data_IF_723153049908
#
_entry.id   IF_723153049908
#
_cell.length_a   1.000
_cell.length_b   1.000
_cell.length_c   1.000
_cell.angle_alpha   90.00
_cell.angle_beta   90.00
_cell.angle_gamma   90.00
#
_symmetry.space_group_name_H-M   'P 1'
#
loop_
_entity.id
_entity.type
_entity.pdbx_description
1 polymer ?
#
# COMPACT_ATOMS: atom_id res chain seq x y z
N UNK A 1 -41.47 13.58 29.38
CA UNK A 1 -40.04 13.35 28.81
C UNK A 1 -39.55 13.55 27.65
N UNK A 2 -38.77 14.14 26.85
CA UNK A 2 -38.38 14.56 25.49
C UNK A 2 -37.21 14.14 25.30
N UNK A 3 -36.88 12.84 24.55
CA UNK A 3 -35.69 12.22 24.33
C UNK A 3 -34.91 13.02 22.97
N UNK A 4 -33.93 14.15 23.40
CA UNK A 4 -33.32 14.74 21.99
C UNK A 4 -32.30 13.63 21.83
N UNK A 5 -32.20 13.15 20.60
CA UNK A 5 -31.30 11.98 19.90
C UNK A 5 -30.30 13.48 19.30
N UNK A 6 -28.86 13.89 19.52
CA UNK A 6 -28.21 14.36 19.57
C UNK A 6 -27.36 13.06 18.43
N UNK A 7 -27.20 12.98 17.46
CA UNK A 7 -26.73 12.46 16.17
C UNK A 7 -25.65 13.60 15.82
N UNK A 8 -24.21 12.90 16.50
CA UNK A 8 -23.25 13.83 16.47
C UNK A 8 -22.64 13.11 15.30
N UNK A 9 -23.09 13.89 14.06
CA UNK A 9 -22.54 13.27 12.63
C UNK A 9 -20.99 14.36 12.69
N UNK A 10 -19.95 13.49 13.15
CA UNK A 10 -18.55 13.31 13.09
C UNK A 10 -18.36 14.44 11.24
N UNK A 11 -18.81 15.56 10.98
CA UNK A 11 -18.07 15.87 9.63
C UNK A 11 -17.04 16.13 9.86
N UNK A 12 -16.01 15.23 9.26
CA UNK A 12 -14.55 15.55 8.94
C UNK A 12 -14.59 16.77 7.49
N UNK A 13 -14.37 17.74 8.11
CA UNK A 13 -13.94 18.47 7.19
C UNK A 13 -12.73 18.37 6.49
N UNK A 14 -12.09 17.10 5.47
CA UNK A 14 -11.34 16.71 4.23
C UNK A 14 -11.06 17.96 4.05
N UNK A 15 -9.73 18.75 3.69
CA UNK A 15 -9.09 19.29 2.68
C UNK A 15 -9.58 18.40 1.11
N UNK A 16 -10.38 19.24 0.41
CA UNK A 16 -10.37 19.12 -1.28
C UNK A 16 -9.09 18.28 -1.79
N UNK A 17 -7.59 18.14 -1.11
CA UNK A 17 -6.66 17.75 -1.71
C UNK A 17 -6.60 16.42 -0.78
N UNK A 18 -7.03 15.85 -0.04
CA UNK A 18 -6.98 14.78 0.58
C UNK A 18 -7.17 13.29 -0.15
N UNK A 19 -6.50 12.43 -0.77
CA UNK A 19 -6.95 11.30 -1.46
C UNK A 19 -7.28 10.45 -0.08
N UNK A 20 -6.79 10.43 0.89
CA UNK A 20 -7.85 9.60 2.01
C UNK A 20 -8.43 10.34 2.92
N UNK A 21 -9.95 9.42 2.79
CA UNK A 21 -11.07 10.51 3.53
C UNK A 21 -10.62 10.41 5.06
N UNK A 22 -11.00 12.02 5.55
CA UNK A 22 -10.18 12.09 6.84
C UNK A 22 -9.02 12.39 7.28
N UNK A 23 -8.08 11.87 6.30
CA UNK A 23 -6.61 11.72 6.45
C UNK A 23 -5.95 13.22 6.48
N UNK A 24 -4.77 13.48 6.78
CA UNK A 24 -3.40 14.20 6.82
C UNK A 24 -2.35 13.70 6.08
N UNK A 25 -1.58 15.14 5.70
CA UNK A 25 -0.97 14.36 5.31
C UNK A 25 0.44 13.85 6.13
N UNK A 26 0.84 12.80 5.78
CA UNK A 26 2.10 11.98 6.78
C UNK A 26 3.30 12.56 6.97
N UNK A 27 3.71 12.79 8.21
CA UNK A 27 5.31 13.11 7.87
C UNK A 27 6.50 12.30 6.97
N UNK A 28 7.38 13.38 6.66
CA UNK A 28 8.34 12.64 5.77
C UNK A 28 9.08 11.33 6.66
N UNK A 29 8.92 10.21 6.10
CA UNK A 29 9.54 8.78 7.12
C UNK A 29 8.75 8.59 7.97
N UNK A 30 7.45 8.97 8.17
CA UNK A 30 6.53 8.25 9.11
C UNK A 30 5.86 6.68 9.03
N UNK A 31 6.16 6.15 7.75
CA UNK A 31 5.93 5.13 7.69
C UNK A 31 6.89 4.52 6.99
N UNK A 32 8.01 3.86 7.60
CA UNK A 32 9.14 3.45 6.80
C UNK A 32 9.36 2.45 6.19
N UNK A 33 8.11 1.31 6.27
CA UNK A 33 7.47 0.38 5.97
C UNK A 33 6.57 0.47 4.68
N UNK A 34 6.47 1.45 4.40
CA UNK A 34 4.74 1.86 3.05
C UNK A 34 6.06 1.33 2.08
N UNK A 35 5.31 0.76 1.21
CA UNK A 35 5.50 0.48 -0.52
C UNK A 35 4.34 0.81 -1.15
N UNK A 36 4.83 1.78 -2.49
CA UNK A 36 4.49 2.12 -3.25
C UNK A 36 4.27 1.35 -4.38
N UNK A 37 3.17 0.31 -4.71
CA UNK A 37 3.39 -0.82 -6.14
C UNK A 37 3.02 -0.17 -6.95
N UNK A 38 3.83 -0.38 -8.30
CA UNK A 38 3.84 0.56 -9.19
C UNK A 38 3.86 -0.07 -10.96
N UNK A 39 3.35 0.04 -11.93
CA UNK A 39 3.80 -0.20 -13.10
C UNK A 39 4.94 0.66 -13.66
N UNK A 40 5.91 0.02 -14.51
CA UNK A 40 6.34 0.24 -15.23
C UNK A 40 5.95 0.56 -16.69
N UNK A 41 5.58 1.58 -17.24
CA UNK A 41 4.76 2.47 -18.23
C UNK A 41 6.04 3.02 -19.72
N UNK A 42 5.87 2.32 -20.59
CA UNK A 42 6.68 3.09 -21.70
C UNK A 42 5.76 4.00 -22.71
N UNK A 43 5.84 5.06 -22.29
CA UNK A 43 4.64 6.52 -23.07
C UNK A 43 5.91 7.38 -23.73
N UNK A 44 5.56 7.13 -24.91
CA UNK A 44 6.70 7.61 -26.44
C UNK A 44 7.79 7.93 -26.58
N UNK A 45 8.34 6.98 -25.64
CA UNK A 45 9.93 6.37 -25.16
C UNK A 45 10.21 7.15 -24.51
N UNK A 46 9.54 7.21 -23.21
CA UNK A 46 9.69 7.63 -21.49
C UNK A 46 9.33 6.72 -21.02
N UNK A 47 10.08 6.01 -19.82
CA UNK A 47 9.46 5.35 -18.81
C UNK A 47 8.82 6.19 -17.84
N UNK A 48 7.78 6.00 -17.12
CA UNK A 48 6.99 6.20 -16.37
C UNK A 48 6.24 5.39 -15.76
N UNK A 49 6.38 5.69 -14.16
CA UNK A 49 6.20 4.75 -12.98
C UNK A 49 4.63 4.86 -12.63
N UNK A 50 3.44 4.64 -12.43
CA UNK A 50 2.05 4.67 -12.47
C UNK A 50 1.58 3.67 -11.17
N UNK A 51 1.66 4.51 -9.93
CA UNK A 51 1.39 3.81 -8.54
C UNK A 51 -0.31 3.36 -8.85
N UNK A 52 -0.77 2.36 -8.35
CA UNK A 52 -1.47 1.79 -8.57
C UNK A 52 -2.02 1.10 -7.35
N UNK A 53 -1.36 0.30 -6.58
CA UNK A 53 -1.46 -0.20 -5.04
C UNK A 53 -0.39 0.03 -4.17
N UNK A 54 -1.11 0.17 -3.03
CA UNK A 54 0.08 -0.16 -1.69
C UNK A 54 0.38 -1.51 -1.17
N UNK A 55 1.57 -1.08 -0.81
CA UNK A 55 1.96 -2.64 0.17
C UNK A 55 2.84 -2.30 1.46
N UNK A 56 3.45 -3.39 2.57
CA UNK A 56 4.26 -3.09 3.13
C UNK A 56 5.40 -4.08 3.76
N UNK A 57 6.30 -3.60 3.47
CA UNK A 57 7.61 -4.48 3.81
C UNK A 57 7.76 -5.46 4.94
N UNK A 58 7.82 -6.60 4.69
CA UNK A 58 7.44 -7.84 5.97
C UNK A 58 9.12 -8.53 5.97
N UNK A 59 10.33 -8.01 4.80
CA UNK A 59 11.71 -8.89 5.08
C UNK A 59 11.90 -7.87 3.82
N UNK A 60 13.68 -8.06 3.51
CA UNK A 60 14.64 -7.90 2.75
C UNK A 60 14.13 -8.43 1.18
N UNK A 61 13.05 -9.42 0.70
CA UNK A 61 12.79 -9.81 -0.16
C UNK A 61 11.44 -9.94 -0.39
N UNK A 62 10.60 -9.12 0.49
CA UNK A 62 9.16 -9.78 0.12
C UNK A 62 8.21 -8.01 0.90
N UNK A 63 7.28 -7.94 -0.09
CA UNK A 63 6.11 -7.06 0.37
C UNK A 63 4.82 -7.98 0.01
N UNK A 64 4.12 -7.45 1.07
CA UNK A 64 3.11 -7.97 1.45
C UNK A 64 1.98 -6.56 0.85
N UNK A 65 0.74 -7.61 0.14
CA UNK A 65 0.17 -6.50 -0.50
C UNK A 65 -1.33 -7.28 -0.67
N UNK A 66 -2.51 -6.64 -1.20
CA UNK A 66 -3.75 -7.29 -1.60
C UNK A 66 -3.67 -8.65 -2.83
N UNK A 67 -4.16 -9.51 -2.97
CA UNK A 67 -4.50 -10.05 -4.29
C UNK A 67 -4.97 -9.67 -5.33
N UNK A 68 -6.26 -8.77 -5.03
CA UNK A 68 -6.87 -8.33 -6.63
C UNK A 68 -5.71 -7.31 -6.78
N UNK A 69 -5.00 -6.46 -6.41
CA UNK A 69 -3.82 -5.56 -6.47
C UNK A 69 -2.97 -6.29 -7.79
N UNK A 70 -2.59 -7.50 -8.09
CA UNK A 70 -2.01 -8.76 -8.93
C UNK A 70 -3.04 -9.47 -9.57
N UNK A 71 -3.57 -10.09 -9.28
CA UNK A 71 -5.14 -10.71 -10.09
C UNK A 71 -4.63 -10.49 -11.57
N UNK A 72 -4.67 -11.03 -12.49
CA UNK A 72 -4.89 -10.40 -13.82
C UNK A 72 -3.76 -9.79 -14.51
N UNK A 73 -2.87 -9.29 -13.90
CA UNK A 73 -1.36 -8.61 -14.02
C UNK A 73 -0.20 -10.11 -14.04
N UNK A 74 -0.30 -11.06 -14.16
CA UNK A 74 0.69 -11.98 -14.25
C UNK A 74 1.66 -11.57 -15.83
N UNK A 75 1.03 -10.67 -16.72
CA UNK A 75 2.08 -10.63 -17.96
C UNK A 75 2.45 -9.14 -17.76
N UNK A 76 1.89 -8.53 -16.69
CA UNK A 76 2.95 -7.62 -16.26
C UNK A 76 4.14 -7.49 -15.25
N UNK A 77 4.63 -8.25 -15.10
CA UNK A 77 5.13 -8.85 -13.36
C UNK A 77 6.67 -8.25 -14.32
N UNK A 78 7.22 -8.22 -15.14
CA UNK A 78 8.47 -7.36 -15.78
C UNK A 78 8.23 -5.81 -15.56
N UNK A 79 7.03 -5.67 -15.77
CA UNK A 79 6.67 -3.85 -15.79
C UNK A 79 6.45 -3.77 -14.11
N UNK A 80 6.41 -4.40 -12.92
CA UNK A 80 6.08 -4.50 -11.48
C UNK A 80 7.32 -3.80 -10.99
N UNK A 81 7.03 -2.62 -10.15
CA UNK A 81 8.40 -2.05 -9.82
C UNK A 81 7.71 -1.81 -7.97
N UNK A 82 8.34 -2.06 -7.27
CA UNK A 82 8.09 -1.20 -5.59
C UNK A 82 9.02 -0.44 -5.48
N UNK A 83 8.20 0.87 -5.44
CA UNK A 83 9.17 2.23 -4.60
C UNK A 83 9.04 2.33 -3.48
N UNK A 84 9.96 2.46 -2.96
CA UNK A 84 9.58 2.82 -1.44
C UNK A 84 10.82 4.69 -1.15
N UNK A 85 10.85 4.69 0.21
CA UNK A 85 11.03 5.95 0.58
C UNK A 85 10.31 7.35 -0.40
N UNK A 86 9.21 7.15 -0.31
CA UNK A 86 7.99 8.08 -1.22
C UNK A 86 7.53 8.96 0.10
N UNK A 87 7.18 9.84 0.12
CA UNK A 87 6.40 11.07 0.96
C UNK A 87 5.25 11.17 0.13
N UNK A 88 5.72 11.99 -1.07
CA UNK A 88 4.98 12.25 -2.09
C UNK A 88 5.03 11.29 -3.39
N UNK A 89 4.59 11.22 -4.79
CA UNK A 89 4.61 10.31 -5.75
C UNK A 89 5.37 10.48 -6.80
N UNK A 90 5.32 12.18 -6.62
CA UNK A 90 6.41 12.95 -7.58
C UNK A 90 7.90 12.83 -7.02
N UNK A 91 7.87 12.69 -5.92
CA UNK A 91 9.56 12.80 -5.37
C UNK A 91 10.29 11.81 -6.07
N UNK A 92 11.53 11.48 -5.97
CA UNK A 92 12.97 10.49 -6.11
C UNK A 92 12.37 9.15 -5.29
N UNK A 93 12.52 8.11 -5.53
CA UNK A 93 12.27 6.78 -4.43
C UNK A 93 13.73 6.03 -4.91
N UNK A 94 13.39 5.03 -4.11
CA UNK A 94 14.29 3.76 -3.97
C UNK A 94 13.53 3.06 -5.09
N UNK A 95 13.62 2.35 -6.08
CA UNK A 95 13.36 1.59 -7.12
C UNK A 95 13.59 -0.35 -7.10
N UNK A 96 12.43 -0.83 -6.53
CA UNK A 96 13.13 -2.42 -6.22
C UNK A 96 12.19 -3.19 -7.88
N UNK A 97 12.73 -3.88 -8.73
CA UNK A 97 11.93 -4.67 -9.48
C UNK A 97 11.25 -5.93 -9.10
N UNK A 98 9.64 -5.94 -9.33
CA UNK A 98 9.16 -7.79 -8.95
C UNK A 98 10.31 -8.61 -10.16
N UNK A 99 10.15 -9.80 -8.87
CA UNK A 99 10.81 -11.04 -9.35
C UNK A 99 9.45 -11.87 -9.80
N UNK A 100 8.61 -11.63 -8.52
CA UNK A 100 7.02 -13.22 -8.66
C UNK A 100 6.33 -12.15 -7.86
N UNK A 101 4.90 -12.49 -8.20
CA UNK A 101 3.56 -12.60 -7.12
C UNK A 101 3.05 -14.03 -7.09
N UNK A 102 2.90 -13.94 -5.52
CA UNK A 102 1.74 -14.76 -4.96
C UNK A 102 0.77 -14.20 -4.60
N UNK A 103 0.01 -14.88 -4.85
CA UNK A 103 -1.10 -14.44 -4.62
C UNK A 103 -1.56 -15.84 -3.21
N UNK A 104 -2.89 -15.71 -2.51
CA UNK A 104 -3.14 -16.58 -1.16
C UNK A 104 -4.00 -17.79 -2.28
N UNK A 105 -3.71 -18.82 -1.97
CA UNK A 105 -4.04 -20.22 -3.25
C UNK A 105 -5.39 -20.23 -2.77
N UNK A 106 -6.84 -19.79 -1.84
CA UNK A 106 -7.68 -19.50 -2.17
C UNK A 106 -8.56 -18.28 -1.91
N UNK A 107 -7.47 -17.59 -2.93
CA UNK A 107 -7.93 -16.20 -3.00
C UNK A 107 -9.31 -16.56 -4.18
N UNK A 108 -10.44 -15.71 -3.84
CA UNK A 108 -11.42 -15.90 -4.72
C UNK A 108 -12.21 -13.95 -4.85
N UNK A 109 -12.53 -13.56 -6.58
CA UNK A 109 -12.60 -12.82 -6.75
C UNK A 109 -13.38 -11.72 -6.94
N UNK A 110 -14.25 -12.88 -6.72
CA UNK A 110 -15.98 -12.26 -7.15
C UNK A 110 -16.43 -11.32 -5.43
N UNK A 111 -15.97 -12.13 -4.26
CA UNK A 111 -16.21 -12.32 -2.96
C UNK A 111 -15.48 -11.18 -2.57
N UNK A 112 -13.95 -11.20 -2.95
CA UNK A 112 -12.53 -10.75 -2.57
C UNK A 112 -12.26 -11.53 -0.89
N UNK A 113 -12.79 -13.18 -1.21
CA UNK A 113 -11.99 -13.62 -0.46
C UNK A 113 -11.05 -13.99 -0.09
N UNK A 114 -10.05 -14.00 1.11
CA UNK A 114 -8.88 -14.44 1.06
C UNK A 114 -7.74 -13.44 0.05
N UNK A 115 -7.80 -11.76 0.65
CA UNK A 115 -7.33 -11.22 -0.53
C UNK A 115 -5.85 -10.87 0.29
N UNK A 116 -4.92 -11.86 -0.08
CA UNK A 116 -3.57 -11.56 0.54
C UNK A 116 -2.54 -12.01 -0.38
N UNK A 117 -1.78 -11.33 -0.65
CA UNK A 117 -0.24 -11.58 -1.62
C UNK A 117 0.92 -11.14 -1.21
N UNK A 118 2.34 -11.76 -1.66
CA UNK A 118 3.44 -11.44 -1.52
C UNK A 118 3.48 -10.50 -3.07
N UNK A 119 4.52 -10.01 -2.77
CA UNK A 119 5.43 -9.77 -4.03
C UNK A 119 7.31 -9.96 -3.88
N UNK A 120 7.47 -10.91 -4.82
CA UNK A 120 9.42 -10.87 -4.34
C UNK A 120 9.73 -9.92 -5.18
N UNK A 121 10.62 -9.10 -4.67
CA UNK A 121 11.77 -8.37 -5.52
C UNK A 121 13.01 -8.86 -6.13
N UNK A 122 13.74 -8.14 -6.97
CA UNK A 122 15.07 -9.02 -7.54
C UNK A 122 16.08 -8.71 -6.79
N UNK A 123 16.50 -7.54 -5.97
CA UNK A 123 17.55 -7.56 -5.11
C UNK A 123 17.43 -7.13 -3.89
N UNK A 124 17.73 -7.88 -2.79
CA UNK A 124 17.21 -7.62 -1.72
C UNK A 124 17.29 -5.72 -0.87
N UNK A 125 16.55 -5.20 -0.03
CA UNK A 125 16.02 -3.97 0.29
C UNK A 125 16.71 -3.57 1.26
N UNK A 126 17.97 -2.75 1.07
CA UNK A 126 18.52 -1.78 2.19
C UNK A 126 17.85 -1.18 2.99
N UNK A 127 17.71 -1.84 4.84
CA UNK A 127 17.24 -1.00 5.69
C UNK A 127 18.09 0.27 6.18
N UNK A 128 17.20 0.69 6.94
CA UNK A 128 18.03 1.79 7.33
C UNK A 128 16.89 2.54 8.11
N UNK A 129 17.15 3.64 8.92
CA UNK A 129 16.62 4.51 9.55
C UNK A 129 14.82 5.09 9.17
N UNK A 130 15.08 5.08 7.65
CA UNK A 130 13.81 5.52 6.52
C UNK A 130 13.14 4.09 6.48
N UNK A 131 13.72 3.22 6.03
CA UNK A 131 12.81 1.92 5.47
C UNK A 131 13.36 0.85 6.43
N UNK A 132 12.48 0.10 7.06
CA UNK A 132 12.33 -0.96 7.67
C UNK A 132 10.91 -2.10 7.34
N UNK A 133 11.36 -3.08 8.17
CA UNK A 133 9.82 -3.92 8.35
C UNK A 133 8.92 -3.36 8.62
N UNK A 134 7.38 -3.30 8.86
CA UNK A 134 6.32 -4.15 9.24
C UNK A 134 6.26 -5.04 10.56
N UNK A 135 5.61 -5.28 11.56
CA UNK A 135 5.88 -6.03 12.66
C UNK A 135 4.43 -7.05 12.28
N UNK A 136 4.57 -8.02 11.90
CA UNK A 136 3.15 -8.73 11.84
C UNK A 136 2.74 -9.41 13.64
N UNK A 137 1.54 -9.22 13.81
CA UNK A 137 0.46 -9.72 14.63
C UNK A 137 -0.10 -11.06 14.78
N UNK A 138 0.27 -11.87 15.23
CA UNK A 138 -1.15 -12.88 15.67
C UNK A 138 -2.27 -12.65 16.47
N UNK A 139 -2.17 -12.03 16.63
CA UNK A 139 -3.86 -11.56 17.52
C UNK A 139 -4.99 -11.08 16.85
N UNK A 140 -5.62 -11.71 17.00
CA UNK A 140 -6.97 -11.20 16.48
C UNK A 140 -7.07 -9.42 17.08
N UNK A 141 -7.50 -8.71 15.86
CA UNK A 141 -7.66 -7.42 16.50
C UNK A 141 -9.39 -7.20 16.32
N UNK A 142 -9.92 -6.93 17.07
CA UNK A 142 -11.42 -6.75 17.55
C UNK A 142 -12.14 -5.25 16.68
N UNK A 143 -13.14 -5.08 16.71
CA UNK A 143 -13.69 -4.16 16.96
C UNK A 143 -13.11 -3.01 17.11
N UNK A 144 -13.22 -1.38 17.27
CA UNK A 144 -13.72 -0.79 17.56
C UNK A 144 -11.70 0.18 18.49
N UNK A 145 -10.54 -0.75 17.56
CA UNK A 145 -9.44 -0.50 17.64
C UNK A 145 -8.77 0.68 16.48
N UNK A 146 -8.34 2.04 16.97
CA UNK A 146 -7.92 2.40 16.49
C UNK A 146 -6.29 2.23 15.50
N UNK A 147 -6.37 2.53 14.41
CA UNK A 147 -5.61 1.65 13.94
C UNK A 147 -4.80 3.14 12.69
N UNK A 148 -3.67 3.28 12.63
CA UNK A 148 -3.18 4.36 11.28
C UNK A 148 -2.67 3.42 9.90
N UNK A 149 -4.18 4.03 8.98
CA UNK A 149 -4.16 3.95 7.98
C UNK A 149 -3.04 4.92 6.98
N UNK A 150 -2.32 4.66 5.57
CA UNK A 150 -1.07 5.07 5.02
C UNK A 150 -1.32 5.03 3.30
N UNK A 151 -1.38 5.74 2.89
CA UNK A 151 -1.62 5.75 1.57
C UNK A 151 -1.76 7.06 0.30
N UNK A 152 -1.67 6.74 -0.87
CA UNK A 152 -1.54 8.09 -1.45
C UNK A 152 -2.85 8.51 -2.83
N UNK A 153 -4.08 7.46 -2.14
CA UNK A 153 -5.45 7.16 -2.38
C UNK A 153 -6.45 6.04 -1.86
#
# INVERSE_FOLDING_TARGET
>A
LIIVLVFVLGICSGSPHSRIICGQNAKKNSAPYMASVQLLDKIDGVEKLFHFCGGAIVNDRWILTAAHCLKGKDHLLDQLVIAIRLTNLSEGSTVYPGKKGILHEEYEHYDIIQDIALIKVKSPIEFNEKVTTVKLGEDYVGGDVQLPLTGWG
#
